data_IF_783075339881
#
_entry.id   IF_783075339881
#
_cell.length_a   1.000
_cell.length_b   1.000
_cell.length_c   1.000
_cell.angle_alpha   90.00
_cell.angle_beta   90.00
_cell.angle_gamma   90.00
#
_symmetry.space_group_name_H-M   'P 1'
#
loop_
_entity.id
_entity.type
_entity.pdbx_description
1 polymer ?
#
# COMPACT_ATOMS: atom_id res chain seq x y z
N UNK A 1 0.08 -7.85 43.60
CA UNK A 1 -1.15 -8.02 43.36
C UNK A 1 -0.99 -9.84 42.84
N UNK A 2 -1.35 -10.22 44.33
CA UNK A 2 -1.53 -12.12 44.10
C UNK A 2 -2.70 -12.54 43.59
N UNK A 3 -3.17 -12.34 42.43
CA UNK A 3 -4.49 -12.84 41.75
C UNK A 3 -4.53 -14.33 41.77
N UNK A 4 -5.55 -14.99 42.95
CA UNK A 4 -6.08 -16.51 42.89
C UNK A 4 -6.42 -16.65 42.10
N UNK A 5 -6.39 -17.61 41.17
CA UNK A 5 -6.70 -18.72 40.06
C UNK A 5 -7.30 -19.56 40.85
N UNK A 6 -8.59 -19.82 40.89
CA UNK A 6 -9.86 -20.15 41.34
C UNK A 6 -10.30 -21.36 40.62
N UNK A 7 -11.26 -22.40 40.90
CA UNK A 7 -11.80 -23.64 39.70
C UNK A 7 -12.63 -23.15 38.87
N UNK A 8 -13.60 -21.60 39.51
CA UNK A 8 -14.50 -20.95 38.63
C UNK A 8 -13.80 -19.94 37.44
N UNK A 9 -12.55 -19.55 37.83
CA UNK A 9 -11.27 -18.94 36.49
C UNK A 9 -11.21 -20.16 35.80
N UNK A 10 -10.59 -21.39 36.28
CA UNK A 10 -10.25 -22.81 35.19
C UNK A 10 -11.74 -22.76 34.20
N UNK A 11 -13.08 -22.73 34.88
CA UNK A 11 -13.90 -23.56 33.87
C UNK A 11 -14.02 -22.13 32.61
N UNK A 12 -13.99 -21.17 32.93
CA UNK A 12 -13.69 -19.83 32.00
C UNK A 12 -13.10 -19.78 31.13
N UNK A 13 -11.88 -20.02 31.65
CA UNK A 13 -10.31 -20.04 30.31
C UNK A 13 -10.39 -21.54 29.67
N UNK A 14 -11.08 -22.79 30.00
CA UNK A 14 -11.62 -23.38 29.39
C UNK A 14 -12.39 -22.98 28.43
N UNK A 15 -13.39 -22.86 28.75
CA UNK A 15 -14.58 -22.89 27.65
C UNK A 15 -13.62 -21.15 26.40
N UNK A 16 -12.66 -20.28 26.93
CA UNK A 16 -12.40 -19.55 25.72
C UNK A 16 -10.73 -20.53 25.27
N UNK A 17 -10.78 -21.35 25.73
CA UNK A 17 -9.82 -22.05 25.10
C UNK A 17 -10.58 -23.03 23.81
N UNK A 18 -11.76 -23.45 24.26
CA UNK A 18 -12.25 -24.06 23.47
C UNK A 18 -12.77 -23.47 22.08
N UNK A 19 -12.80 -22.14 22.44
CA UNK A 19 -13.39 -21.32 21.13
C UNK A 19 -12.60 -20.90 20.10
N UNK A 20 -11.04 -20.67 21.18
CA UNK A 20 -9.77 -20.12 20.16
C UNK A 20 -9.41 -21.56 19.41
N UNK A 21 -9.74 -22.66 19.83
CA UNK A 21 -9.41 -23.99 18.87
C UNK A 21 -10.41 -23.82 17.64
N UNK A 22 -11.70 -23.69 18.29
CA UNK A 22 -12.52 -23.76 17.70
C UNK A 22 -12.54 -22.62 15.96
N UNK A 23 -12.40 -21.56 16.58
CA UNK A 23 -12.14 -20.64 15.40
C UNK A 23 -10.75 -21.03 14.87
N UNK A 24 -9.48 -21.73 15.63
CA UNK A 24 -8.32 -21.76 14.33
C UNK A 24 -8.60 -22.95 13.37
N UNK A 25 -9.13 -23.65 13.77
CA UNK A 25 -10.07 -24.98 12.62
C UNK A 25 -10.88 -24.38 11.85
N UNK A 26 -11.72 -23.50 12.07
CA UNK A 26 -12.56 -22.88 11.32
C UNK A 26 -12.11 -22.33 10.02
N UNK A 27 -10.48 -21.31 10.24
CA UNK A 27 -9.53 -20.60 9.97
C UNK A 27 -8.78 -21.27 8.91
N UNK A 28 -8.53 -22.48 9.60
CA UNK A 28 -7.95 -22.89 8.52
C UNK A 28 -8.70 -23.89 7.45
N UNK A 29 -9.87 -24.47 7.99
CA UNK A 29 -11.22 -25.13 6.92
C UNK A 29 -11.62 -23.82 5.77
N UNK A 30 -11.35 -22.34 5.89
CA UNK A 30 -11.54 -21.60 5.12
C UNK A 30 -10.54 -21.20 4.11
N UNK A 31 -9.34 -21.11 4.89
CA UNK A 31 -7.94 -21.31 4.18
C UNK A 31 -8.08 -22.56 3.20
N UNK A 32 -8.15 -23.60 3.24
CA UNK A 32 -8.00 -24.77 2.76
C UNK A 32 -9.36 -24.30 1.11
N UNK A 33 -10.24 -23.72 1.55
CA UNK A 33 -11.58 -23.38 0.87
C UNK A 33 -11.23 -22.52 -0.44
N UNK A 34 -10.31 -21.52 0.15
CA UNK A 34 -9.98 -20.08 -0.71
C UNK A 34 -8.71 -20.55 -1.53
N UNK A 35 -7.78 -21.36 -1.01
CA UNK A 35 -6.46 -21.88 -1.35
C UNK A 35 -7.15 -22.67 -2.84
N UNK A 36 -8.44 -23.25 -2.69
CA UNK A 36 -9.03 -24.62 -3.93
C UNK A 36 -9.55 -23.65 -4.88
N UNK A 37 -10.18 -22.28 -4.16
CA UNK A 37 -11.41 -21.24 -5.16
C UNK A 37 -10.08 -20.55 -6.14
N UNK A 38 -8.65 -20.45 -5.61
CA UNK A 38 -7.61 -19.60 -6.02
C UNK A 38 -6.52 -20.17 -6.99
N UNK A 39 -6.51 -21.40 -6.77
CA UNK A 39 -5.98 -22.07 -7.97
C UNK A 39 -5.83 -21.64 -9.44
N UNK A 40 -6.92 -21.46 -9.98
CA UNK A 40 -6.92 -20.96 -11.27
C UNK A 40 -6.21 -19.64 -11.31
N UNK A 41 -5.93 -19.04 -10.87
CA UNK A 41 -5.00 -17.70 -10.27
C UNK A 41 -3.81 -17.98 -9.66
N UNK A 42 -2.95 -19.33 -9.84
CA UNK A 42 -2.02 -19.36 -9.20
C UNK A 42 -0.89 -18.46 -9.49
N UNK A 43 -0.81 -18.59 -10.94
CA UNK A 43 -0.01 -17.90 -11.83
C UNK A 43 0.18 -16.23 -11.38
N UNK A 44 -0.92 -15.85 -11.47
CA UNK A 44 -1.93 -14.85 -11.36
C UNK A 44 -1.08 -14.06 -9.98
N UNK A 45 -1.58 -14.48 -8.61
CA UNK A 45 -0.89 -14.15 -7.41
C UNK A 45 0.53 -14.37 -7.37
N UNK A 46 1.04 -15.06 -8.14
CA UNK A 46 2.55 -15.19 -8.25
C UNK A 46 2.89 -13.87 -8.82
N UNK A 47 2.94 -13.81 -9.70
CA UNK A 47 2.58 -11.97 -10.51
C UNK A 47 2.55 -10.88 -9.70
N UNK A 48 1.36 -10.73 -9.06
CA UNK A 48 0.61 -9.77 -7.95
C UNK A 48 1.67 -9.38 -6.76
N UNK A 49 2.01 -10.92 -6.51
CA UNK A 49 3.02 -10.46 -5.05
C UNK A 49 4.14 -10.35 -5.59
N UNK A 50 4.93 -10.19 -7.18
CA UNK A 50 6.05 -9.25 -7.26
C UNK A 50 6.15 -7.85 -6.75
N UNK A 51 4.71 -7.23 -6.64
CA UNK A 51 4.74 -5.97 -6.11
C UNK A 51 5.14 -6.01 -4.88
N UNK A 52 6.03 -4.95 -4.22
CA UNK A 52 6.21 -4.45 -2.94
C UNK A 52 5.22 -4.56 -1.64
N UNK A 53 5.65 -5.30 -0.63
CA UNK A 53 3.81 -4.63 0.10
C UNK A 53 2.84 -6.15 -0.47
N UNK A 54 2.66 -6.57 -1.78
CA UNK A 54 1.24 -7.47 -1.69
C UNK A 54 2.12 -8.70 -1.21
N UNK A 55 1.30 -9.37 0.00
CA UNK A 55 1.59 -11.15 -0.10
C UNK A 55 0.28 -11.49 -0.55
N UNK A 56 0.12 -13.18 -0.89
CA UNK A 56 -0.85 -13.90 -1.28
C UNK A 56 -2.08 -13.50 -0.61
N UNK A 57 -2.63 -13.21 0.51
CA UNK A 57 -3.62 -12.70 0.69
C UNK A 57 -4.08 -11.25 0.43
N UNK A 58 -3.36 -10.10 0.23
CA UNK A 58 -3.10 -9.41 -0.74
C UNK A 58 -3.73 -9.75 -2.06
N UNK A 59 -3.36 -10.67 -2.77
CA UNK A 59 -3.55 -10.58 -4.10
C UNK A 59 -4.62 -11.56 -4.26
N UNK A 60 -5.11 -12.46 -3.46
CA UNK A 60 -6.31 -13.21 -3.20
C UNK A 60 -7.58 -12.40 -3.11
N UNK A 61 -7.41 -11.04 -2.36
CA UNK A 61 -8.74 -10.03 -2.11
C UNK A 61 -8.82 -9.34 -3.83
N UNK A 62 -7.40 -8.68 -4.52
CA UNK A 62 -7.54 -8.28 -5.11
C UNK A 62 -8.23 -8.66 -6.15
N UNK A 63 -8.18 -11.04 -6.19
CA UNK A 63 -8.42 -11.33 -6.99
C UNK A 63 -10.03 -10.98 -6.57
N UNK A 64 -10.60 -11.64 -5.90
CA UNK A 64 -11.55 -11.77 -5.50
C UNK A 64 -12.97 -10.29 -5.57
N UNK A 65 -11.90 -8.95 -5.18
CA UNK A 65 -13.07 -7.91 -4.95
C UNK A 65 -13.42 -7.58 -6.44
N UNK A 66 -11.78 -7.69 -7.53
CA UNK A 66 -12.30 -7.17 -8.87
C UNK A 66 -12.63 -8.23 -9.70
N UNK A 67 -12.57 -9.47 -9.51
CA UNK A 67 -12.81 -10.77 -10.55
C UNK A 67 -11.85 -11.00 -11.39
N UNK A 68 -10.79 -10.45 -11.46
CA UNK A 68 -9.32 -10.40 -12.11
C UNK A 68 -9.79 -10.41 -13.70
N UNK A 69 -10.94 -9.82 -14.10
CA UNK A 69 -11.07 -9.18 -15.21
C UNK A 69 -11.16 -7.99 -15.46
N UNK A 70 -10.07 -7.27 -15.94
CA UNK A 70 -9.93 -6.05 -16.13
C UNK A 70 -10.59 -5.42 -17.29
N UNK A 71 -11.61 -5.96 -18.08
CA UNK A 71 -12.40 -5.52 -19.07
C UNK A 71 -13.68 -4.76 -18.22
N UNK A 72 -14.04 -4.80 -17.38
CA UNK A 72 -14.84 -4.12 -16.50
C UNK A 72 -14.17 -2.87 -16.36
N UNK A 73 -13.23 -2.21 -16.29
CA UNK A 73 -12.67 -1.42 -15.76
C UNK A 73 -11.70 -0.52 -17.35
N UNK A 74 -12.16 0.64 -17.82
CA UNK A 74 -11.75 0.91 -19.40
C UNK A 74 -10.45 1.26 -19.19
N UNK A 75 -9.91 1.79 -18.23
CA UNK A 75 -9.02 2.51 -17.20
C UNK A 75 -8.32 2.13 -15.81
N UNK A 76 -7.12 1.91 -15.46
CA UNK A 76 -6.85 2.12 -13.99
C UNK A 76 -7.60 2.93 -13.08
N UNK A 77 -7.36 3.83 -13.66
CA UNK A 77 -8.06 5.35 -12.85
C UNK A 77 -9.62 4.86 -12.65
N UNK A 78 -10.70 4.12 -13.64
CA UNK A 78 -11.90 4.11 -13.00
C UNK A 78 -11.70 2.56 -12.09
N UNK A 79 -10.69 1.90 -12.15
CA UNK A 79 -10.33 1.18 -11.07
C UNK A 79 -10.44 1.43 -9.55
N UNK A 80 -9.67 2.24 -9.76
CA UNK A 80 -9.22 3.42 -8.47
C UNK A 80 -10.08 3.83 -8.13
N UNK A 81 -10.56 4.48 -8.57
CA UNK A 81 -12.38 4.94 -8.02
C UNK A 81 -13.48 4.49 -7.66
N UNK A 82 -13.71 3.44 -8.64
CA UNK A 82 -14.39 2.13 -7.76
C UNK A 82 -14.01 1.62 -6.21
N UNK A 83 -12.66 1.49 -6.19
CA UNK A 83 -12.18 0.78 -5.24
C UNK A 83 -12.09 2.04 -4.19
N UNK A 84 -12.71 3.53 -4.05
CA UNK A 84 -12.18 4.31 -3.42
C UNK A 84 -10.99 4.75 -3.27
N UNK A 85 -9.87 4.42 -4.04
CA UNK A 85 -8.48 4.92 -4.23
C UNK A 85 -8.27 5.86 -4.50
N UNK A 86 -8.59 6.95 -5.39
CA UNK A 86 -8.65 8.03 -5.85
C UNK A 86 -9.47 9.11 -4.86
N UNK A 87 -8.12 10.50 -5.41
CA UNK A 87 -8.86 11.73 -4.21
C UNK A 87 -10.67 11.86 -4.84
N UNK A 88 -11.30 12.29 -4.28
CA UNK A 88 -12.40 13.33 -4.55
C UNK A 88 -12.29 14.07 -5.16
N UNK A 89 -13.42 14.11 -6.20
CA UNK A 89 -13.78 15.10 -7.17
C UNK A 89 -14.78 15.97 -6.37
N UNK A 90 -14.71 17.18 -5.43
CA UNK A 90 -15.29 17.97 -4.92
C UNK A 90 -15.37 19.47 -5.30
N UNK A 91 -16.14 20.12 -6.24
CA UNK A 91 -15.81 20.72 -7.06
C UNK A 91 -17.40 21.88 -7.02
N UNK A 92 -17.11 22.89 -7.11
CA UNK A 92 -18.75 23.67 -7.15
C UNK A 92 -18.04 25.22 -7.85
N UNK A 93 -19.04 25.67 -9.00
CA UNK A 93 -19.19 26.83 -9.09
C UNK A 93 -17.62 27.36 -9.47
N UNK A 94 -16.39 26.60 -10.62
CA UNK A 94 -15.71 26.42 -10.86
C UNK A 94 -14.09 26.44 -9.65
N UNK A 95 -14.75 26.16 -8.39
CA UNK A 95 -13.46 26.01 -7.40
C UNK A 95 -13.86 24.81 -6.89
N UNK A 96 -12.31 24.36 -6.92
CA UNK A 96 -11.80 23.54 -6.62
C UNK A 96 -11.83 23.22 -5.05
N UNK A 97 -12.41 22.24 -3.76
CA UNK A 97 -12.33 22.47 -2.11
C UNK A 97 -12.26 20.79 -2.17
N UNK A 98 -11.16 21.01 -1.05
CA UNK A 98 -10.49 20.27 -0.26
C UNK A 98 -11.15 18.52 -0.66
N UNK A 99 -10.97 17.49 -1.08
CA UNK A 99 -11.97 16.14 -1.35
C UNK A 99 -10.76 14.97 -0.57
N UNK A 100 -12.37 14.40 -0.05
CA UNK A 100 -11.45 13.14 0.91
C UNK A 100 -12.06 11.95 -0.08
N UNK A 101 -10.97 11.16 0.38
CA UNK A 101 -11.39 9.59 -0.96
C UNK A 101 -12.25 9.64 -0.94
N UNK A 102 -13.56 8.83 -2.14
CA UNK A 102 -14.60 8.24 -1.75
C UNK A 102 -15.03 6.82 -1.08
N UNK A 103 -16.12 6.51 -1.09
CA UNK A 103 -16.49 5.48 -0.32
C UNK A 103 -16.00 4.30 -1.64
N UNK A 104 -15.49 2.87 -1.50
CA UNK A 104 -15.17 2.15 -2.38
C UNK A 104 -15.64 1.36 -1.75
N UNK A 105 -14.67 -0.07 -2.00
CA UNK A 105 -14.93 -1.39 -1.75
C UNK A 105 -13.38 -1.49 -0.67
N UNK A 106 -14.57 -1.89 1.27
CA UNK A 106 -13.28 -1.43 1.92
C UNK A 106 -12.75 -2.75 2.12
N UNK A 107 -12.82 -3.68 2.00
CA UNK A 107 -12.09 -4.90 1.79
C UNK A 107 -11.06 -4.67 1.20
N UNK A 108 -11.04 -4.11 -0.27
CA UNK A 108 -9.82 -3.93 -0.88
C UNK A 108 -9.15 -2.60 -0.13
N UNK A 109 -9.82 -2.09 -0.13
CA UNK A 109 -8.78 -0.80 0.43
C UNK A 109 -7.97 -1.25 1.86
N UNK A 110 -8.60 -1.89 2.60
CA UNK A 110 -7.79 -2.49 3.37
C UNK A 110 -6.48 -2.74 3.39
N UNK A 111 -6.97 -3.72 2.73
CA UNK A 111 -5.68 -4.74 1.50
C UNK A 111 -4.89 -3.55 1.10
N UNK A 112 -5.12 -2.99 0.62
CA UNK A 112 -4.11 -2.14 -0.64
C UNK A 112 -3.41 -0.90 1.05
N UNK A 113 -4.51 -0.69 2.03
CA UNK A 113 -3.69 0.35 2.74
C UNK A 113 -2.53 -1.10 3.96
N UNK A 114 -2.70 -2.07 4.02
CA UNK A 114 -1.94 -2.96 4.91
C UNK A 114 -0.72 -3.73 3.70
N UNK A 115 -0.75 -3.42 2.42
CA UNK A 115 0.11 -3.24 1.37
C UNK A 115 0.84 -2.48 1.47
N UNK A 116 0.29 -1.01 1.50
CA UNK A 116 1.16 -0.05 1.49
C UNK A 116 1.75 -0.29 2.85
N UNK A 117 1.62 -0.11 3.88
CA UNK A 117 2.61 -0.60 5.41
C UNK A 117 3.88 -1.15 4.96
N UNK A 118 3.37 -2.56 4.72
CA UNK A 118 4.16 -3.36 4.27
C UNK A 118 5.38 -2.76 2.94
N UNK A 119 4.93 -2.72 2.38
CA UNK A 119 6.19 -1.73 1.34
C UNK A 119 6.81 -0.76 1.84
N UNK A 120 6.18 -0.07 2.43
CA UNK A 120 6.80 1.18 3.17
C UNK A 120 8.26 0.58 3.84
N UNK A 121 8.05 -0.48 4.88
CA UNK A 121 9.18 -1.33 4.92
C UNK A 121 9.93 -2.04 4.23
N UNK A 122 10.05 -1.98 3.05
CA UNK A 122 10.73 -2.76 2.01
C UNK A 122 12.04 -1.76 1.73
N UNK A 123 12.74 -2.47 1.35
CA UNK A 123 14.26 -1.89 1.43
C UNK A 123 14.49 -1.65 -0.31
N UNK A 124 15.05 -0.33 -0.49
CA UNK A 124 15.21 0.32 -1.83
C UNK A 124 14.55 0.36 -3.04
N UNK A 125 12.82 -0.13 -2.61
CA UNK A 125 11.66 -0.06 -3.62
C UNK A 125 11.04 1.58 -3.83
N UNK A 126 10.72 1.64 -4.99
CA UNK A 126 10.07 3.05 -5.65
C UNK A 126 9.27 3.23 -4.32
N UNK A 127 7.97 2.20 -4.27
CA UNK A 127 6.75 2.11 -3.25
C UNK A 127 7.21 2.59 -1.90
N UNK A 128 8.37 2.06 -1.23
CA UNK A 128 9.11 2.66 0.05
C UNK A 128 9.50 4.15 -0.11
N UNK A 129 10.17 4.57 -1.14
CA UNK A 129 10.33 5.89 -1.47
C UNK A 129 9.47 6.90 -1.49
N UNK A 130 8.64 6.12 -2.21
CA UNK A 130 7.24 7.12 -2.21
C UNK A 130 6.45 7.39 -1.73
N UNK A 131 6.10 6.58 -0.33
CA UNK A 131 5.74 6.45 1.04
C UNK A 131 6.77 7.27 1.84
N UNK A 132 7.87 7.72 2.09
CA UNK A 132 8.38 8.37 3.01
C UNK A 132 8.84 9.53 2.20
N UNK A 133 8.76 9.91 0.83
CA UNK A 133 8.01 11.19 0.36
C UNK A 133 6.99 11.94 0.53
N UNK A 134 6.06 11.27 1.03
CA UNK A 134 4.97 11.69 1.21
C UNK A 134 4.58 11.85 2.85
N UNK A 135 5.06 10.96 3.40
CA UNK A 135 4.94 11.17 4.72
C UNK A 135 5.91 11.97 5.53
N UNK A 136 7.31 12.33 4.91
CA UNK A 136 8.23 13.14 5.08
C UNK A 136 9.05 12.32 6.48
N UNK A 137 10.25 12.90 6.70
CA UNK A 137 10.80 12.60 8.17
C UNK A 137 10.53 12.33 9.34
N UNK A 138 9.71 13.39 9.77
CA UNK A 138 8.93 13.70 10.94
C UNK A 138 7.47 13.71 10.84
N UNK A 139 7.16 12.49 9.97
CA UNK A 139 5.33 12.55 9.96
C UNK A 139 4.74 11.86 11.36
N UNK A 140 3.62 12.46 11.07
CA UNK A 140 2.67 11.81 12.34
C UNK A 140 1.78 11.37 12.04
N UNK A 141 0.66 10.13 12.70
CA UNK A 141 0.14 9.12 12.13
C UNK A 141 -0.76 9.71 10.81
N UNK A 142 -1.30 11.03 11.19
CA UNK A 142 -2.15 11.49 9.82
C UNK A 142 -1.26 11.59 8.80
N UNK A 143 -0.10 12.02 8.78
CA UNK A 143 0.69 11.96 7.01
C UNK A 143 0.62 10.76 6.85
N UNK A 144 1.16 9.99 7.58
CA UNK A 144 1.35 8.39 7.39
C UNK A 144 0.63 7.70 6.56
N UNK A 145 -0.97 7.78 7.47
CA UNK A 145 -2.03 7.48 6.90
C UNK A 145 -2.62 8.32 5.27
N UNK A 146 -1.93 9.36 4.84
CA UNK A 146 -2.18 9.70 3.44
C UNK A 146 -1.17 8.94 2.89
N UNK A 147 0.02 8.99 3.16
CA UNK A 147 1.24 7.96 2.17
C UNK A 147 0.70 7.01 2.22
N UNK A 148 -0.07 6.22 3.10
CA UNK A 148 -0.38 4.91 2.79
C UNK A 148 -1.40 4.93 1.66
N UNK A 149 -2.53 5.92 1.86
CA UNK A 149 -3.72 5.98 0.29
C UNK A 149 -2.72 6.23 -0.52
N UNK A 150 -2.16 7.01 -0.96
CA UNK A 150 -1.42 7.29 -1.98
C UNK A 150 -0.19 6.39 -2.55
N UNK A 151 0.30 5.33 -1.44
CA UNK A 151 1.18 3.91 -2.26
C UNK A 151 -0.31 2.84 -2.51
N UNK A 152 -0.95 2.73 -1.74
CA UNK A 152 -2.14 1.60 -1.64
C UNK A 152 -2.82 2.02 -3.38
N UNK A 153 -2.88 3.15 -3.70
CA UNK A 153 -3.65 3.87 -5.09
C UNK A 153 -2.37 3.45 -6.51
N UNK A 154 -0.66 3.40 -5.79
CA UNK A 154 -0.03 2.75 -6.57
C UNK A 154 0.46 1.39 -6.68
N UNK A 155 -0.11 0.74 -5.96
CA UNK A 155 -0.13 -0.45 -5.76
C UNK A 155 -1.23 -1.50 -6.62
N UNK A 156 -2.75 -0.80 -6.49
CA UNK A 156 -3.78 -0.89 -7.34
C UNK A 156 -3.82 -0.65 -8.80
N UNK A 157 -2.98 0.34 -9.36
CA UNK A 157 -2.75 1.24 -10.84
C UNK A 157 -1.84 -0.22 -11.24
N UNK A 158 -0.80 -0.57 -10.32
CA UNK A 158 0.29 -1.79 -10.83
C UNK A 158 -0.13 -2.98 -10.77
N UNK A 159 -1.05 -3.58 -10.01
CA UNK A 159 -2.59 -4.65 -9.92
C UNK A 159 -3.05 -4.59 -11.27
N UNK A 160 -3.93 -3.58 -12.23
CA UNK A 160 -4.37 -3.52 -12.66
C UNK A 160 -3.69 -3.75 -13.89
N UNK A 161 -2.66 -3.28 -14.21
CA UNK A 161 -1.97 -3.59 -15.37
C UNK A 161 -1.22 -5.01 -15.65
N UNK A 162 -0.80 -5.66 -14.59
CA UNK A 162 -0.44 -7.01 -13.62
C UNK A 162 -1.81 -7.77 -14.43
N UNK A 163 -2.71 -7.89 -13.83
CA UNK A 163 -4.10 -8.36 -14.59
C UNK A 163 -4.84 -7.90 -15.58
N UNK A 164 -4.61 -6.52 -16.40
CA UNK A 164 -5.13 -6.63 -17.74
C UNK A 164 -4.15 -7.09 -19.15
N UNK A 165 -2.74 -7.42 -18.56
CA UNK A 165 -1.61 -8.18 -19.74
C UNK A 165 -1.14 -9.20 -19.28
N UNK A 166 -1.01 -9.97 -20.03
CA UNK A 166 -0.62 -11.42 -19.86
C UNK A 166 0.95 -11.81 -19.79
N UNK A 167 1.74 -12.48 -18.30
CA UNK A 167 2.67 -12.46 -18.31
C UNK A 167 3.40 -11.04 -17.54
N UNK A 168 2.44 -10.08 -17.24
CA UNK A 168 3.50 -8.97 -17.25
C UNK A 168 3.41 -9.26 -15.35
N UNK A 169 4.94 -8.26 -14.76
CA UNK A 169 5.07 -8.60 -13.70
C UNK A 169 5.56 -6.76 -12.81
N UNK A 170 5.44 -7.08 -11.88
CA UNK A 170 5.96 -5.56 -11.45
C UNK A 170 7.39 -5.45 -11.40
N UNK A 171 7.32 -4.27 -12.47
CA UNK A 171 8.95 -3.97 -12.52
C UNK A 171 9.64 -2.32 -11.32
N UNK A 172 9.63 -2.84 -10.38
CA UNK A 172 10.35 -1.89 -9.56
C UNK A 172 11.17 -0.93 -10.47
N UNK A 173 10.96 0.65 -9.42
CA UNK A 173 11.70 1.65 -10.37
C UNK A 173 13.28 2.11 -9.50
N UNK A 174 13.19 1.82 -8.74
CA UNK A 174 14.26 1.69 -7.50
C UNK A 174 14.12 3.01 -6.27
N UNK A 175 14.36 2.74 -5.37
CA UNK A 175 14.68 3.93 -3.76
C UNK A 175 14.99 4.82 -4.60
N UNK A 176 16.15 5.03 -5.27
CA UNK A 176 16.45 6.12 -5.80
C UNK A 176 15.59 6.90 -7.09
N UNK A 177 14.58 6.43 -7.41
CA UNK A 177 13.96 7.02 -8.49
C UNK A 177 13.89 8.74 -8.43
N UNK A 178 13.31 8.85 -6.93
CA UNK A 178 12.88 10.27 -6.82
C UNK A 178 14.36 11.20 -7.04
N UNK A 179 15.05 10.31 -6.38
CA UNK A 179 16.62 11.36 -6.68
C UNK A 179 16.95 11.75 -7.78
N UNK A 180 17.48 10.57 -8.84
CA UNK A 180 17.98 10.41 -10.44
C UNK A 180 16.96 11.53 -11.01
N UNK A 181 15.50 11.58 -10.60
CA UNK A 181 14.70 12.48 -11.37
C UNK A 181 14.62 13.83 -10.81
N UNK A 182 14.97 14.54 -9.76
CA UNK A 182 14.96 15.80 -9.23
C UNK A 182 16.50 16.25 -10.34
N UNK A 183 15.70 17.80 -10.85
CA UNK A 183 16.73 18.14 -11.59
C UNK A 183 17.68 18.51 -11.03
N UNK A 184 19.35 18.30 -11.51
CA UNK A 184 20.11 18.27 -11.03
C UNK A 184 20.23 19.80 -10.57
N UNK A 185 19.90 20.85 -11.37
CA UNK A 185 20.12 21.99 -11.30
C UNK A 185 19.19 22.45 -10.27
N UNK A 186 18.12 22.62 -10.12
CA UNK A 186 17.27 22.37 -8.94
C UNK A 186 17.67 22.14 -7.57
N UNK A 187 18.03 20.74 -7.43
CA UNK A 187 18.75 20.28 -6.39
C UNK A 187 20.16 20.62 -5.83
N UNK A 188 20.88 21.09 -6.83
CA UNK A 188 22.20 22.51 -6.59
C UNK A 188 21.80 23.81 -6.18
N UNK A 189 20.85 24.08 -7.10
CA UNK A 189 20.52 25.96 -6.29
C UNK A 189 19.37 25.79 -4.93
N UNK A 190 19.11 24.77 -4.74
CA UNK A 190 18.44 24.80 -3.17
C UNK A 190 19.76 24.50 -2.47
N UNK A 191 21.01 23.74 -2.73
CA UNK A 191 21.90 23.25 -1.84
C UNK A 191 22.65 24.60 -1.26
N UNK A 192 22.96 25.09 -2.63
CA UNK A 192 23.00 26.76 -2.84
C UNK A 192 22.88 27.08 -1.55
N UNK A 193 21.50 27.49 -1.91
CA UNK A 193 20.62 28.74 -2.13
C UNK A 193 21.02 28.36 0.55
N UNK A 194 21.10 27.13 0.81
CA UNK A 194 20.59 26.78 2.09
C UNK A 194 22.23 26.88 2.76
N UNK A 195 23.57 26.60 1.56
CA UNK A 195 24.53 27.08 2.55
C UNK A 195 24.43 28.53 2.82
N UNK A 196 24.32 29.74 1.85
CA UNK A 196 24.19 30.57 1.94
C UNK A 196 23.37 31.27 2.80
N UNK A 197 22.20 30.43 3.00
CA UNK A 197 21.28 31.03 4.37
C UNK A 197 22.20 30.78 5.63
N UNK A 198 23.17 29.92 5.73
CA UNK A 198 23.61 29.52 6.46
C UNK A 198 25.09 30.47 6.82
N UNK A 199 25.36 31.53 5.80
CA UNK A 199 26.49 32.35 6.03
C UNK A 199 27.98 31.74 5.16
N UNK A 200 27.71 30.91 4.77
CA UNK A 200 28.95 30.48 3.46
C UNK A 200 28.78 31.25 2.44
N UNK A 201 29.58 32.11 2.05
CA UNK A 201 30.03 31.95 0.22
C UNK A 201 30.13 31.01 -0.47
N UNK A 202 29.53 30.41 -1.00
CA UNK A 202 29.34 29.21 -2.04
C UNK A 202 29.61 29.39 -3.56
N UNK A 203 31.08 29.23 -4.16
CA UNK A 203 31.47 28.95 -5.30
C UNK A 203 31.49 27.12 -5.81
N UNK A 204 30.74 27.19 -6.60
CA UNK A 204 30.69 25.83 -7.40
C UNK A 204 31.71 25.84 -8.33
N UNK A 205 32.92 24.53 -8.03
CA UNK A 205 33.92 24.02 -8.83
C UNK A 205 33.45 22.44 -9.23
N UNK A 206 33.35 22.26 -10.56
CA UNK A 206 33.45 21.45 -10.88
C UNK A 206 34.64 20.22 -11.10
N UNK A 207 34.09 19.11 -10.31
CA UNK A 207 35.08 17.46 -10.10
C UNK A 207 35.71 17.12 -11.30
N UNK A 208 37.00 17.18 -10.87
CA UNK A 208 37.77 16.28 -12.03
C UNK A 208 37.95 15.38 -12.26
#
# INVERSE_FOLDING_TARGET
LDGRFEDHHAVHLRQLLDHIDWFELTIATLDDRVAGLTEPFADLIERLCTIPGVGRRTAEVLIAETGADMSAFPTAGHLASWAGMSPGHNESGGKRRSGKTMRGDVWLADALIEAAWAAARSNDTYLAAKFWRIAGPRADGKRKKKAAVAVGHKILIAAYHIMATPDEVYRDLGGDHFTRRDNPDRRRSRLVAQLQALGFDVELTAAA
#
